data_IF_445441495448
#
_entry.id   IF_445441495448
#
_cell.length_a   1.000
_cell.length_b   1.000
_cell.length_c   1.000
_cell.angle_alpha   90.00
_cell.angle_beta   90.00
_cell.angle_gamma   90.00
#
_symmetry.space_group_name_H-M   'P 1'
#
loop_
_entity.id
_entity.type
_entity.pdbx_description
1 polymer ?
#
# COMPACT_ATOMS: atom_id res chain seq x y z
N UNK A 1 7.64 2.10 12.80
CA UNK A 1 8.75 3.47 12.92
C UNK A 1 9.42 3.31 13.96
N UNK A 2 10.48 4.50 13.73
CA UNK A 2 11.20 5.18 13.85
C UNK A 2 11.64 6.13 14.29
N UNK A 3 12.22 6.82 15.43
CA UNK A 3 12.72 8.45 15.20
C UNK A 3 13.73 8.54 13.54
N UNK A 4 14.05 10.12 13.47
CA UNK A 4 15.57 9.79 12.75
C UNK A 4 16.80 9.71 13.20
N UNK A 5 16.72 9.13 14.21
CA UNK A 5 18.06 8.60 15.04
C UNK A 5 18.18 7.18 15.32
N UNK A 6 16.85 6.80 14.47
CA UNK A 6 16.98 5.04 14.54
C UNK A 6 16.08 4.44 15.86
N UNK A 7 15.54 5.32 16.83
CA UNK A 7 15.11 4.36 18.28
C UNK A 7 13.94 3.99 17.59
N UNK A 8 13.30 2.89 17.78
CA UNK A 8 11.92 2.15 17.44
C UNK A 8 10.96 3.19 18.68
N UNK A 9 9.63 3.17 17.16
CA UNK A 9 8.66 4.03 18.15
C UNK A 9 6.84 3.17 18.24
N UNK A 10 6.72 2.30 17.24
CA UNK A 10 5.60 1.83 17.23
C UNK A 10 6.04 0.77 15.43
N UNK A 11 4.95 -0.52 15.51
CA UNK A 11 4.78 -1.17 14.60
C UNK A 11 3.36 -1.21 14.62
N UNK A 12 2.54 -1.48 12.74
CA UNK A 12 1.33 -1.85 12.95
C UNK A 12 1.13 -3.39 11.79
N UNK A 13 0.04 -3.83 11.92
CA UNK A 13 -0.09 -4.50 10.95
C UNK A 13 0.06 -6.48 11.48
N UNK A 14 -1.04 -7.01 11.25
CA UNK A 14 -0.25 -8.64 11.11
C UNK A 14 -1.16 -9.55 10.17
N UNK A 15 -0.15 -10.74 9.99
CA UNK A 15 -0.49 -11.34 9.00
C UNK A 15 -1.40 -12.00 8.52
N UNK A 16 -2.09 -11.82 7.18
CA UNK A 16 -3.42 -12.14 7.02
C UNK A 16 -4.59 -11.51 5.95
N UNK A 17 -5.51 -11.44 5.66
CA UNK A 17 -6.11 -11.10 4.46
C UNK A 17 -7.55 -10.30 5.12
N UNK A 18 -7.89 -10.02 6.56
CA UNK A 18 -8.73 -8.92 6.90
C UNK A 18 -8.42 -7.99 6.87
N UNK A 19 -9.34 -7.20 7.89
CA UNK A 19 -9.16 -5.45 7.60
C UNK A 19 -8.01 -5.36 8.44
N UNK A 20 -7.02 -4.26 8.39
CA UNK A 20 -5.17 -4.11 8.62
C UNK A 20 -4.47 -5.33 9.33
N UNK A 21 -4.52 -6.59 8.07
CA UNK A 21 -4.11 -7.48 8.19
C UNK A 21 -2.82 -7.57 6.75
N UNK A 22 -1.94 -7.53 7.04
CA UNK A 22 -1.01 -7.59 5.53
C UNK A 22 -0.70 -9.04 5.06
N UNK A 23 -0.41 -8.99 3.85
CA UNK A 23 0.14 -10.05 3.26
C UNK A 23 0.90 -9.70 2.01
N UNK A 24 1.86 -10.02 2.35
CA UNK A 24 3.47 -9.38 1.84
C UNK A 24 3.59 -8.22 1.60
N UNK A 25 3.57 -7.41 2.45
CA UNK A 25 3.55 -6.00 2.08
C UNK A 25 4.86 -5.46 1.10
N UNK A 26 4.47 -4.81 0.48
CA UNK A 26 6.05 -4.52 -0.68
C UNK A 26 6.37 -3.30 -1.37
N UNK A 27 5.62 -2.26 -1.17
CA UNK A 27 5.74 -0.70 -1.14
C UNK A 27 5.32 0.07 -0.43
N UNK A 28 5.56 0.70 0.20
CA UNK A 28 5.11 1.78 1.26
C UNK A 28 4.92 3.73 0.98
N UNK A 29 3.83 4.42 0.24
CA UNK A 29 4.00 6.15 0.24
C UNK A 29 3.03 6.51 1.08
N UNK A 30 3.70 8.06 1.16
CA UNK A 30 3.12 8.66 2.37
C UNK A 30 2.39 9.73 1.61
N UNK A 31 0.72 10.15 2.06
CA UNK A 31 -0.24 11.57 0.85
C UNK A 31 0.49 12.88 2.23
N UNK A 32 0.42 13.86 1.47
CA UNK A 32 0.30 15.24 2.17
C UNK A 32 -0.54 15.12 3.57
N UNK A 33 -1.42 14.38 3.58
CA UNK A 33 -2.43 14.47 4.83
C UNK A 33 -1.98 13.41 5.85
N UNK A 34 -1.23 12.80 5.91
CA UNK A 34 0.10 11.63 6.33
C UNK A 34 -0.79 10.46 6.13
N UNK A 35 -1.14 9.99 5.42
CA UNK A 35 -2.28 8.58 5.31
C UNK A 35 -1.22 7.80 4.39
N UNK A 36 -1.17 6.55 4.69
CA UNK A 36 -0.26 5.18 4.43
C UNK A 36 -0.92 4.39 3.92
N UNK A 37 0.16 4.33 2.27
CA UNK A 37 -0.14 3.60 1.56
C UNK A 37 0.42 2.25 1.04
N UNK A 38 0.15 1.43 1.69
CA UNK A 38 0.81 -0.29 1.24
C UNK A 38 0.33 -1.00 -0.13
N UNK A 39 1.34 -1.49 -0.78
CA UNK A 39 0.64 -2.28 -1.73
C UNK A 39 1.19 -3.74 -0.89
N UNK A 40 0.02 -4.44 -1.12
CA UNK A 40 0.14 -6.11 -0.75
C UNK A 40 0.64 -6.93 -1.77
N UNK A 41 1.34 -7.50 -1.90
CA UNK A 41 1.92 -8.24 -3.07
C UNK A 41 1.04 -9.84 -2.82
N UNK A 42 0.62 -10.11 -2.04
CA UNK A 42 -0.16 -11.13 -1.59
C UNK A 42 -1.51 -11.09 -1.53
N UNK A 43 -2.29 -10.27 -1.22
CA UNK A 43 -3.59 -9.75 -1.34
C UNK A 43 -3.67 -9.00 -2.21
N UNK A 44 -2.93 -8.38 -3.22
CA UNK A 44 -3.39 -8.31 -4.68
C UNK A 44 -4.24 -6.88 -4.12
N UNK A 45 -3.73 -5.70 -3.20
CA UNK A 45 -4.33 -4.65 -2.81
C UNK A 45 -3.68 -3.66 -2.29
N UNK A 46 -4.26 -2.60 -2.27
CA UNK A 46 -3.55 -1.73 -1.55
C UNK A 46 -4.50 -1.23 -0.70
N UNK A 47 -3.81 -1.21 0.75
CA UNK A 47 -4.27 -0.91 1.78
C UNK A 47 -4.14 0.56 2.57
N UNK A 48 -5.02 0.99 3.32
CA UNK A 48 -4.73 2.61 3.89
C UNK A 48 -4.73 2.68 5.15
N UNK A 49 -3.73 2.92 5.79
CA UNK A 49 -3.66 3.18 7.79
C UNK A 49 -3.45 5.04 7.34
N UNK A 50 -4.22 4.81 8.82
CA UNK A 50 -3.89 6.70 9.82
C UNK A 50 -2.21 6.46 9.39
N UNK A 51 -1.70 7.73 10.11
CA UNK A 51 -0.20 7.70 10.59
C UNK A 51 -0.01 6.80 11.68
N UNK A 52 -1.04 6.54 12.59
CA UNK A 52 -0.91 5.80 13.56
C UNK A 52 -0.98 4.74 13.85
N UNK A 53 -1.02 4.10 12.30
CA UNK A 53 -1.26 2.75 12.14
C UNK A 53 -3.10 1.94 12.22
N UNK A 54 -3.93 2.92 12.30
CA UNK A 54 -5.45 2.19 11.95
C UNK A 54 -5.42 1.94 10.98
N UNK A 55 -6.33 1.09 10.54
CA UNK A 55 -6.34 0.51 9.15
C UNK A 55 -7.71 1.34 8.71
N UNK A 56 -7.88 2.05 7.57
CA UNK A 56 -9.15 2.72 7.00
C UNK A 56 -9.62 1.73 6.11
N UNK A 57 -9.12 1.57 4.86
CA UNK A 57 -9.81 0.49 4.15
C UNK A 57 -8.66 0.09 3.09
N UNK A 58 -8.91 -0.27 2.06
CA UNK A 58 -8.11 -1.12 0.93
C UNK A 58 -9.00 -0.96 -0.12
N UNK A 59 -7.94 -1.07 -1.26
CA UNK A 59 -8.81 -1.13 -2.83
C UNK A 59 -7.87 -2.28 -3.81
N UNK A 60 -8.61 -2.65 -4.65
CA UNK A 60 -7.93 -3.44 -5.43
C UNK A 60 -8.26 -4.79 -4.85
N UNK A 61 -8.44 -6.35 -5.91
CA UNK A 61 -8.45 -7.41 -5.55
C UNK A 61 -7.65 -7.71 -7.12
N UNK A 62 -7.18 -9.16 -6.71
CA UNK A 62 -6.78 -10.13 -7.82
C UNK A 62 -7.34 -10.29 -9.27
N UNK A 63 -6.77 -9.53 -10.38
CA UNK A 63 -6.95 -9.63 -11.62
C UNK A 63 -6.17 -8.85 -12.52
N UNK A 64 -6.61 -8.67 -13.98
CA UNK A 64 -6.24 -7.74 -14.78
C UNK A 64 -7.19 -6.39 -15.44
N UNK A 65 -8.64 -6.75 -14.43
CA UNK A 65 -9.60 -5.37 -15.38
C UNK A 65 -9.05 -3.89 -14.32
N UNK A 66 -10.19 -3.26 -14.59
CA UNK A 66 -10.05 -2.23 -14.12
C UNK A 66 -10.21 -1.99 -12.61
N UNK A 67 -9.38 -1.10 -11.81
CA UNK A 67 -9.40 -1.36 -10.39
C UNK A 67 -8.93 -2.76 -9.32
N UNK A 68 -8.29 -3.82 -10.40
CA UNK A 68 -7.51 -4.76 -10.46
C UNK A 68 -6.14 -4.75 -10.29
N UNK A 69 -5.71 -5.86 -9.32
CA UNK A 69 -4.13 -5.64 -9.25
C UNK A 69 -3.22 -7.29 -9.81
N UNK A 70 -2.32 -7.77 -9.89
CA UNK A 70 -1.97 -9.18 -10.02
C UNK A 70 -0.31 -8.65 -9.70
N UNK A 71 -0.26 -8.89 -8.02
CA UNK A 71 0.82 -9.04 -7.15
C UNK A 71 1.35 -7.64 -7.83
N UNK A 72 1.07 -6.22 -6.60
CA UNK A 72 1.59 -4.96 -7.24
C UNK A 72 2.96 -5.46 -5.90
N UNK A 73 3.73 -4.41 -6.48
CA UNK A 73 4.94 -5.02 -6.13
C UNK A 73 6.15 -3.75 -6.03
N UNK A 74 6.94 -3.65 -5.05
CA UNK A 74 8.14 -2.29 -5.08
C UNK A 74 8.08 -1.16 -5.30
N UNK A 75 6.81 -0.62 -5.98
CA UNK A 75 6.64 0.74 -6.05
C UNK A 75 4.94 1.61 -5.95
N UNK A 76 4.93 2.08 -4.68
CA UNK A 76 3.66 2.97 -4.95
C UNK A 76 4.21 4.26 -5.05
N UNK A 77 3.98 5.55 -5.36
CA UNK A 77 4.33 6.66 -5.29
C UNK A 77 3.29 7.93 -5.69
N UNK A 78 3.20 8.98 -4.70
CA UNK A 78 1.81 10.39 -5.38
C UNK A 78 3.06 10.90 -6.30
N UNK A 79 2.11 11.88 -7.45
CA UNK A 79 3.10 12.76 -8.19
C UNK A 79 2.81 14.31 -7.42
N UNK A 80 2.89 15.48 -8.34
CA UNK A 80 2.73 16.48 -7.65
C UNK A 80 1.44 16.92 -7.98
N UNK A 81 0.14 16.08 -9.12
CA UNK A 81 -0.80 16.43 -8.30
C UNK A 81 -2.00 15.08 -8.26
N UNK A 82 -0.88 14.70 -7.32
CA UNK A 82 -1.82 13.78 -5.74
C UNK A 82 -2.18 12.62 -6.65
N UNK A 83 -1.92 12.06 -8.17
CA UNK A 83 -2.22 10.70 -8.80
C UNK A 83 -1.15 10.02 -8.05
N UNK A 84 -1.61 8.66 -7.89
CA UNK A 84 -1.37 7.28 -7.09
C UNK A 84 -0.70 6.55 -8.70
N UNK A 85 0.52 6.56 -8.25
CA UNK A 85 1.40 5.73 -9.56
C UNK A 85 1.52 3.64 -8.51
N UNK A 86 1.09 2.76 -9.23
CA UNK A 86 1.26 1.91 -8.60
C UNK A 86 1.45 0.70 -9.77
N UNK A 87 3.24 -0.08 -9.56
CA UNK A 87 3.78 -0.77 -10.47
C UNK A 87 2.85 -2.36 -10.00
N UNK A 88 1.83 -2.77 -10.91
CA UNK A 88 1.39 -3.84 -11.18
C UNK A 88 1.71 -4.84 -11.90
N UNK A 89 3.02 -5.98 -11.18
CA UNK A 89 4.03 -6.27 -12.00
C UNK A 89 3.13 -7.47 -12.53
N UNK A 90 2.46 -8.36 -11.94
CA UNK A 90 1.83 -9.58 -12.59
C UNK A 90 1.06 -8.89 -13.46
N UNK A 91 0.67 -7.88 -14.49
CA UNK A 91 -0.12 -7.62 -15.16
C UNK A 91 1.16 -6.83 -16.39
N UNK A 92 2.03 -6.79 -15.92
CA UNK A 92 3.33 -5.83 -17.16
C UNK A 92 2.61 -4.25 -17.10
N UNK A 93 1.70 -3.59 -16.11
CA UNK A 93 1.38 -2.16 -16.39
C UNK A 93 1.55 -1.48 -15.16
N UNK A 94 1.46 -0.22 -15.45
CA UNK A 94 1.46 1.01 -14.13
C UNK A 94 0.02 0.97 -14.21
N UNK A 95 -0.44 1.07 -12.88
CA UNK A 95 -2.25 1.82 -12.89
C UNK A 95 -1.79 2.95 -12.07
N UNK A 96 -2.41 3.97 -12.74
CA UNK A 96 -2.79 5.78 -11.98
C UNK A 96 -4.06 5.93 -11.40
N UNK A 97 -4.10 6.22 -10.26
CA UNK A 97 -5.37 6.59 -9.38
C UNK A 97 -5.41 7.92 -9.08
#
# INVERSE_FOLDING_TARGET
KFTHDGNYVSQFGSKGSGPGQLTSPAGITVDTTGLVYVSEHGNHRVSIFTSDGLFLCSFGERGGGEKQFNAPNFGITFDQDHFLYICDTGNNRIVVY
#
